data_IF_429757709779
#
_entry.id   IF_429757709779
#
_cell.length_a   1.000
_cell.length_b   1.000
_cell.length_c   1.000
_cell.angle_alpha   90.00
_cell.angle_beta   90.00
_cell.angle_gamma   90.00
#
_symmetry.space_group_name_H-M   'P 1'
#
loop_
_entity.id
_entity.type
_entity.pdbx_description
1 polymer ?
#
# COMPACT_ATOMS: atom_id res chain seq x y z
N UNK A 1 24.21 5.05 -21.07
CA UNK A 1 22.49 4.13 -20.74
C UNK A 1 22.90 3.05 -19.96
N UNK A 2 22.34 3.10 -18.76
CA UNK A 2 23.24 1.96 -17.92
C UNK A 2 21.79 0.65 -18.01
N UNK A 3 22.51 -0.48 -18.10
CA UNK A 3 22.14 -1.54 -18.70
C UNK A 3 21.41 -2.29 -17.07
N UNK A 4 20.22 -2.75 -17.08
CA UNK A 4 19.50 -3.49 -16.05
C UNK A 4 20.61 -5.36 -16.02
N UNK A 5 20.35 -5.41 -14.82
CA UNK A 5 20.73 -6.79 -14.38
C UNK A 5 20.29 -8.18 -15.13
N UNK A 6 20.62 -8.94 -15.57
CA UNK A 6 19.62 -10.23 -16.05
C UNK A 6 18.80 -10.93 -15.70
N UNK A 7 19.82 -10.81 -14.24
CA UNK A 7 18.51 -12.04 -12.85
C UNK A 7 19.02 -10.85 -11.55
N UNK A 8 18.40 -11.38 -10.71
CA UNK A 8 18.50 -10.91 -9.02
C UNK A 8 18.41 -12.47 -8.12
N UNK A 9 19.01 -12.12 -6.99
CA UNK A 9 19.28 -13.01 -6.41
C UNK A 9 17.69 -13.09 -5.68
N UNK A 10 17.55 -11.91 -4.91
CA UNK A 10 16.03 -12.01 -4.43
C UNK A 10 14.96 -11.05 -5.22
N UNK A 11 13.68 -10.81 -4.68
CA UNK A 11 12.82 -9.68 -5.50
C UNK A 11 12.07 -9.00 -4.36
N UNK A 12 12.70 -8.45 -3.58
CA UNK A 12 12.10 -7.30 -2.16
C UNK A 12 11.26 -6.55 -2.99
N UNK A 13 10.23 -6.43 -2.60
CA UNK A 13 8.86 -5.71 -2.42
C UNK A 13 7.92 -5.16 -1.55
N UNK A 14 7.50 -4.43 -1.97
CA UNK A 14 5.95 -4.26 -1.09
C UNK A 14 4.50 -4.74 -1.84
N UNK A 15 4.01 -5.55 -0.70
CA UNK A 15 2.40 -5.62 -1.05
C UNK A 15 1.42 -4.65 -0.76
N UNK A 16 0.75 -4.16 -0.91
CA UNK A 16 -0.12 -2.87 -1.03
C UNK A 16 -1.80 -3.26 -0.89
N UNK A 17 -2.29 -3.38 0.21
CA UNK A 17 -3.64 -4.19 0.32
C UNK A 17 -4.36 -2.80 0.36
N UNK A 18 -5.43 -2.65 -0.88
CA UNK A 18 -6.34 -1.70 -0.96
C UNK A 18 -7.90 -1.47 -0.27
N UNK A 19 -7.71 -3.09 0.41
CA UNK A 19 -9.16 -3.06 1.35
C UNK A 19 -8.53 -2.49 2.66
N UNK A 20 -7.55 -2.87 3.21
CA UNK A 20 -7.55 -2.42 4.65
C UNK A 20 -6.90 -1.06 4.62
N UNK A 21 -6.50 -0.18 3.41
CA UNK A 21 -5.89 0.92 3.68
C UNK A 21 -6.79 1.81 4.09
N UNK A 22 -6.73 2.51 5.12
CA UNK A 22 -7.89 3.65 5.55
C UNK A 22 -7.51 5.60 5.23
N UNK A 23 -6.12 5.21 4.51
CA UNK A 23 -5.99 6.57 4.26
C UNK A 23 -5.38 7.45 4.75
N UNK A 24 -4.81 7.13 6.07
CA UNK A 24 -4.60 8.08 7.35
C UNK A 24 -2.96 8.59 7.11
N UNK A 25 -2.67 8.49 6.16
CA UNK A 25 -0.87 8.93 5.87
C UNK A 25 -0.05 8.51 6.37
N UNK A 26 0.21 7.90 7.72
CA UNK A 26 1.31 7.75 8.51
C UNK A 26 2.42 7.21 7.84
N UNK A 27 2.09 6.11 6.94
CA UNK A 27 3.19 5.56 6.03
C UNK A 27 3.94 6.78 5.23
N UNK A 28 3.53 7.88 4.99
CA UNK A 28 3.19 9.25 4.06
C UNK A 28 4.92 10.08 5.11
N UNK A 29 4.07 10.31 6.38
CA UNK A 29 4.55 10.66 7.27
C UNK A 29 5.93 10.50 7.85
N UNK A 30 5.89 8.50 8.05
CA UNK A 30 7.03 8.11 8.56
C UNK A 30 8.07 7.66 7.69
N UNK A 31 8.05 7.98 6.31
CA UNK A 31 8.67 7.40 5.03
C UNK A 31 9.67 8.93 5.42
N UNK A 32 8.67 9.95 5.00
CA UNK A 32 10.10 11.27 5.27
C UNK A 32 10.60 11.56 6.58
N UNK A 33 10.05 11.23 7.18
CA UNK A 33 11.01 11.24 8.69
C UNK A 33 11.99 10.44 8.57
N UNK A 34 11.79 9.08 8.43
CA UNK A 34 12.72 8.32 8.24
C UNK A 34 14.03 8.73 7.51
N UNK A 35 13.84 8.69 6.17
CA UNK A 35 14.53 9.31 5.32
C UNK A 35 15.29 10.76 5.58
N UNK A 36 14.84 11.69 6.09
CA UNK A 36 15.15 13.05 6.01
C UNK A 36 16.19 12.75 7.06
N UNK A 37 16.15 12.05 8.80
CA UNK A 37 17.05 11.60 9.54
C UNK A 37 18.16 11.31 9.32
N UNK A 38 18.02 10.51 7.94
CA UNK A 38 19.39 9.30 7.67
C UNK A 38 20.13 9.57 6.76
N UNK A 39 20.78 8.78 5.91
CA UNK A 39 21.50 9.26 4.93
C UNK A 39 21.28 9.71 3.89
N UNK A 40 19.65 10.12 3.81
CA UNK A 40 19.25 11.22 2.70
C UNK A 40 19.14 12.82 2.94
N UNK A 41 20.09 13.80 1.94
CA UNK A 41 19.58 14.80 2.20
C UNK A 41 18.72 14.89 2.62
N UNK A 42 18.21 16.24 3.25
CA UNK A 42 16.38 16.40 3.97
C UNK A 42 15.65 16.85 2.97
N UNK A 43 14.78 15.08 3.00
CA UNK A 43 13.91 15.91 2.07
C UNK A 43 13.07 17.24 2.14
N UNK A 44 13.43 17.74 1.36
CA UNK A 44 12.82 19.16 1.74
C UNK A 44 11.72 19.83 1.88
N UNK A 45 11.65 20.37 2.74
CA UNK A 45 10.31 21.15 3.42
C UNK A 45 10.39 22.65 3.44
N UNK A 46 9.64 22.87 2.47
CA UNK A 46 10.37 24.56 1.77
C UNK A 46 9.54 25.42 2.93
N UNK A 47 8.03 25.22 3.46
CA UNK A 47 7.20 25.34 3.97
C UNK A 47 6.29 24.66 4.54
N UNK A 48 7.38 24.14 6.44
CA UNK A 48 6.58 23.21 6.91
C UNK A 48 4.97 23.41 8.06
N UNK A 49 4.89 24.50 7.74
CA UNK A 49 3.78 25.34 8.44
C UNK A 49 2.88 25.65 7.13
N UNK A 50 2.67 25.71 6.21
CA UNK A 50 2.11 26.04 4.87
C UNK A 50 1.36 24.79 4.38
N UNK A 51 1.41 25.01 2.97
CA UNK A 51 0.80 23.72 1.80
C UNK A 51 1.95 22.75 1.68
N UNK A 52 1.22 21.31 1.84
CA UNK A 52 2.33 19.92 1.97
C UNK A 52 3.39 20.13 0.49
N UNK A 53 4.40 20.73 0.95
CA UNK A 53 4.94 21.36 -0.04
C UNK A 53 6.50 20.27 -0.04
N UNK A 54 7.03 19.77 -1.25
CA UNK A 54 8.54 19.63 -0.82
C UNK A 54 8.85 17.89 -1.69
N UNK A 55 9.80 17.07 -1.31
CA UNK A 55 9.96 15.68 -1.91
C UNK A 55 9.37 14.92 -0.98
N UNK A 56 8.77 14.04 -1.60
CA UNK A 56 8.04 12.85 -1.44
C UNK A 56 8.29 11.47 -1.43
N UNK A 57 8.67 10.09 -1.03
CA UNK A 57 8.91 8.73 -1.35
C UNK A 57 7.58 8.07 -1.84
N UNK A 58 6.70 8.47 -0.71
CA UNK A 58 5.45 7.51 -1.26
C UNK A 58 4.16 8.69 -1.27
N UNK A 59 2.97 8.45 -1.98
CA UNK A 59 1.58 9.64 -1.51
C UNK A 59 0.61 8.38 -1.64
N UNK A 60 -0.32 9.04 -0.25
CA UNK A 60 -1.79 8.35 -0.85
C UNK A 60 -2.63 9.39 -1.22
N UNK A 61 -3.29 8.69 -2.85
CA UNK A 61 -4.33 9.15 -3.47
C UNK A 61 -5.51 8.62 -3.12
N UNK A 62 -6.93 9.06 -3.30
CA UNK A 62 -8.14 8.49 -2.52
C UNK A 62 -9.16 9.11 -3.92
N UNK A 63 -9.52 7.82 -4.27
CA UNK A 63 -10.47 8.01 -5.15
C UNK A 63 -11.94 7.64 -4.74
N UNK A 64 -12.74 7.66 -5.66
CA UNK A 64 -14.52 7.84 -5.07
C UNK A 64 -14.43 6.79 -6.32
N UNK A 65 -14.93 5.28 -6.33
CA UNK A 65 -15.43 4.49 -7.17
C UNK A 65 -16.44 3.73 -7.37
N UNK A 66 -17.15 3.84 -8.08
CA UNK A 66 -18.49 3.02 -8.08
C UNK A 66 -17.85 1.66 -8.74
N UNK A 67 -18.24 0.57 -8.43
CA UNK A 67 -17.42 -0.86 -8.48
C UNK A 67 -18.67 -1.34 -9.22
N UNK A 68 -18.87 -2.17 -10.56
CA UNK A 68 -19.81 -2.85 -11.31
C UNK A 68 -20.94 -3.68 -10.44
N UNK A 69 -20.09 -3.64 -9.15
CA UNK A 69 -21.25 -4.72 -8.30
C UNK A 69 -21.07 -4.22 -7.06
N UNK A 70 -21.84 -3.29 -6.41
CA UNK A 70 -21.73 -2.86 -5.32
C UNK A 70 -21.86 -1.37 -4.95
N UNK A 71 -21.92 -0.54 -4.29
CA UNK A 71 -22.57 0.97 -3.59
C UNK A 71 -21.01 1.39 -4.24
N UNK A 72 -21.41 3.19 -4.24
CA UNK A 72 -19.81 4.18 -4.28
C UNK A 72 -19.22 3.43 -3.18
N UNK A 73 -17.54 3.69 -2.99
CA UNK A 73 -16.67 3.90 -1.81
C UNK A 73 -15.55 4.25 -2.27
N UNK A 74 -15.15 4.61 -1.35
CA UNK A 74 -13.70 5.82 -1.16
C UNK A 74 -12.57 4.47 -1.45
N UNK A 75 -11.69 4.50 -2.15
CA UNK A 75 -10.63 3.56 -2.32
C UNK A 75 -8.70 4.17 -2.11
N UNK A 76 -7.84 3.92 -1.23
CA UNK A 76 -6.98 4.43 -0.85
C UNK A 76 -6.00 3.79 -1.37
N UNK A 77 -5.16 4.45 -2.33
CA UNK A 77 -4.17 3.87 -3.46
C UNK A 77 -2.67 4.87 -2.86
N UNK A 78 -2.24 4.00 -1.59
CA UNK A 78 -0.82 4.58 -1.23
C UNK A 78 0.34 3.81 -2.94
N UNK A 79 0.57 5.33 -3.44
CA UNK A 79 1.57 5.20 -4.36
C UNK A 79 3.36 5.52 -4.39
N UNK A 80 4.11 3.98 -4.12
CA UNK A 80 5.52 4.74 -4.21
C UNK A 80 6.24 3.75 -5.23
N UNK A 81 7.74 4.19 -5.42
CA UNK A 81 8.35 3.01 -6.11
C UNK A 81 8.16 1.68 -6.43
N UNK A 82 7.93 1.17 -7.80
CA UNK A 82 7.78 -0.56 -7.59
C UNK A 82 8.86 -1.04 -7.69
N UNK A 83 9.88 -0.56 -7.49
CA UNK A 83 11.36 -1.27 -7.88
C UNK A 83 11.20 -2.42 -9.13
N UNK A 84 10.41 -1.75 -10.19
CA UNK A 84 10.55 -2.70 -11.61
C UNK A 84 11.35 -3.58 -12.16
N UNK A 85 11.26 -4.66 -12.49
CA UNK A 85 11.90 -5.26 -13.13
C UNK A 85 12.48 -5.26 -14.59
N UNK A 86 12.06 -4.76 -15.63
CA UNK A 86 12.01 -3.78 -16.47
C UNK A 86 11.81 -2.49 -16.39
N UNK A 87 13.14 -1.72 -15.43
CA UNK A 87 12.82 -0.62 -14.54
C UNK A 87 13.45 0.54 -16.01
N UNK A 88 12.82 0.88 -16.75
CA UNK A 88 13.00 2.20 -17.92
C UNK A 88 13.57 3.13 -17.35
N UNK A 89 13.74 3.92 -16.13
CA UNK A 89 14.21 4.87 -15.28
C UNK A 89 15.50 4.69 -14.74
N UNK A 90 16.23 3.51 -15.09
CA UNK A 90 17.56 3.04 -14.97
C UNK A 90 18.08 3.40 -15.94
N UNK A 91 17.85 2.58 -17.63
CA UNK A 91 18.28 2.80 -18.52
C UNK A 91 18.22 3.54 -19.56
N UNK A 92 17.27 4.67 -19.22
CA UNK A 92 17.01 6.51 -19.66
C UNK A 92 18.42 7.56 -18.61
N UNK A 93 19.16 6.46 -17.97
CA UNK A 93 19.84 7.71 -17.12
C UNK A 93 21.13 8.00 -17.71
N UNK A 94 22.00 9.16 -17.80
CA UNK A 94 22.67 9.62 -18.75
C UNK A 94 24.31 9.18 -17.81
N UNK A 95 24.10 9.70 -16.36
CA UNK A 95 25.27 9.32 -15.97
C UNK A 95 25.68 8.19 -14.87
N UNK A 96 24.67 7.15 -15.32
CA UNK A 96 24.61 6.20 -14.54
C UNK A 96 24.04 5.35 -13.24
N UNK A 97 23.47 6.91 -12.51
CA UNK A 97 23.13 7.52 -11.30
C UNK A 97 22.19 6.60 -10.82
N UNK A 98 21.19 6.05 -11.47
CA UNK A 98 20.23 5.08 -11.55
C UNK A 98 20.63 3.80 -11.79
N UNK A 99 20.41 3.00 -11.30
CA UNK A 99 20.73 1.44 -11.05
C UNK A 99 20.07 0.17 -10.26
N UNK A 100 20.00 -0.85 -10.80
CA UNK A 100 19.39 -2.07 -10.04
C UNK A 100 20.32 -2.92 -9.40
N UNK A 101 20.13 -2.91 -8.04
CA UNK A 101 21.16 -4.31 -7.32
C UNK A 101 20.47 -5.48 -7.56
N UNK A 102 21.61 -6.30 -7.63
CA UNK A 102 21.35 -7.92 -8.26
C UNK A 102 21.17 -8.34 -7.02
N UNK A 103 21.88 -8.31 -6.29
CA UNK A 103 20.97 -9.22 -4.68
C UNK A 103 20.14 -9.07 -4.60
N UNK A 104 19.14 -7.75 -4.17
CA UNK A 104 17.62 -8.11 -3.65
C UNK A 104 16.86 -6.98 -4.51
N UNK A 105 17.23 -6.45 -6.01
CA UNK A 105 16.20 -6.19 -6.80
C UNK A 105 15.96 -4.67 -6.88
N UNK A 106 16.29 -3.94 -5.47
CA UNK A 106 15.90 -2.57 -5.43
C UNK A 106 16.54 -1.64 -6.18
N UNK A 107 15.84 -1.29 -6.92
CA UNK A 107 16.60 0.04 -7.78
C UNK A 107 16.86 0.82 -7.08
N UNK A 108 17.38 2.10 -6.92
CA UNK A 108 18.39 3.06 -6.24
C UNK A 108 18.85 3.92 -7.25
N UNK A 109 18.89 5.13 -6.64
CA UNK A 109 20.04 6.23 -7.01
C UNK A 109 21.09 6.73 -6.21
N UNK A 110 22.26 6.59 -6.84
CA UNK A 110 23.53 7.01 -6.34
C UNK A 110 23.23 8.97 -6.54
N UNK A 111 23.48 9.52 -5.49
CA UNK A 111 23.05 10.94 -5.78
C UNK A 111 24.02 11.28 -5.92
N UNK A 112 25.45 11.17 -5.53
CA UNK A 112 26.85 11.57 -5.81
C UNK A 112 26.90 11.90 -7.62
N UNK A 113 26.01 10.99 -8.27
CA UNK A 113 26.13 10.74 -9.50
C UNK A 113 24.79 11.40 -10.24
N UNK A 114 23.94 12.19 -9.37
CA UNK A 114 22.60 12.11 -10.23
C UNK A 114 22.77 13.71 -10.64
N UNK A 115 22.47 14.06 -11.43
CA UNK A 115 22.58 15.99 -12.14
C UNK A 115 21.34 16.14 -11.63
N UNK A 116 20.37 15.68 -11.60
CA UNK A 116 19.05 16.28 -11.47
C UNK A 116 18.25 16.89 -12.67
N UNK A 117 18.66 15.74 -14.10
CA UNK A 117 18.18 15.75 -15.05
C UNK A 117 16.54 15.64 -15.42
N UNK A 118 15.85 14.91 -14.34
CA UNK A 118 14.37 14.54 -14.87
C UNK A 118 14.04 13.68 -15.81
N UNK A 119 15.02 13.28 -16.44
CA UNK A 119 14.43 12.18 -17.49
C UNK A 119 14.25 10.79 -16.71
N UNK A 120 14.55 9.91 -15.92
CA UNK A 120 14.29 9.25 -15.05
C UNK A 120 12.71 9.33 -14.44
N UNK A 121 12.67 10.49 -13.79
CA UNK A 121 10.75 10.84 -14.15
C UNK A 121 10.18 11.29 -14.91
N UNK A 122 10.59 11.38 -16.14
CA UNK A 122 9.79 11.43 -17.32
C UNK A 122 9.36 9.80 -17.90
N UNK A 123 10.58 9.26 -17.82
CA UNK A 123 10.37 7.45 -18.36
C UNK A 123 9.63 6.81 -17.17
N UNK A 124 8.97 7.18 -15.95
CA UNK A 124 8.93 6.27 -14.68
C UNK A 124 7.13 6.76 -14.74
N UNK A 125 6.74 5.48 -15.32
CA UNK A 125 4.96 5.52 -15.90
C UNK A 125 4.44 6.01 -14.56
N UNK A 126 4.78 5.50 -13.93
CA UNK A 126 4.08 5.47 -12.34
C UNK A 126 4.45 7.00 -11.10
N UNK A 127 5.36 8.12 -11.97
CA UNK A 127 5.33 9.33 -11.70
C UNK A 127 5.90 9.19 -10.17
N UNK A 128 7.16 7.88 -10.30
CA UNK A 128 7.48 7.48 -8.31
C UNK A 128 8.94 8.43 -8.44
N UNK A 129 8.99 9.38 -8.81
CA UNK A 129 10.67 9.99 -8.86
C UNK A 129 10.27 11.23 -8.65
N UNK A 130 10.84 12.16 -8.13
CA UNK A 130 10.81 13.65 -7.85
C UNK A 130 12.27 14.37 -7.58
N UNK A 131 12.33 15.43 -8.14
CA UNK A 131 13.60 16.33 -8.30
C UNK A 131 13.22 17.18 -6.52
N UNK A 132 14.58 16.75 -5.92
CA UNK A 132 14.44 17.13 -4.39
C UNK A 132 15.11 18.71 -4.73
N UNK A 133 14.28 19.91 -4.67
CA UNK A 133 14.86 20.66 -5.30
C UNK A 133 16.54 21.64 -4.89
N UNK A 134 16.65 21.34 -3.32
CA UNK A 134 17.11 21.40 -2.17
C UNK A 134 18.81 21.12 -2.63
N UNK A 135 18.47 19.72 -2.77
CA UNK A 135 19.58 18.82 -2.71
C UNK A 135 20.00 18.54 -4.29
N UNK A 136 18.64 19.05 -5.43
CA UNK A 136 19.77 18.70 -7.19
C UNK A 136 19.68 17.51 -6.93
N UNK A 137 18.93 16.84 -6.54
CA UNK A 137 19.34 15.02 -6.81
C UNK A 137 17.42 14.49 -7.17
N UNK A 138 17.22 13.55 -7.81
CA UNK A 138 16.31 12.68 -8.01
C UNK A 138 16.50 12.18 -6.62
N UNK A 139 15.34 11.96 -6.07
CA UNK A 139 14.97 11.05 -5.14
C UNK A 139 13.78 10.56 -5.61
N UNK A 140 13.21 9.07 -4.41
CA UNK A 140 12.35 7.81 -4.66
C UNK A 140 12.49 6.82 -3.67
N UNK A 141 11.48 6.04 -3.31
CA UNK A 141 11.56 4.92 -2.39
C UNK A 141 12.49 3.99 -2.82
N UNK A 142 13.31 3.92 -1.69
CA UNK A 142 14.61 3.03 -1.23
C UNK A 142 14.39 1.52 -1.13
N UNK A 143 13.02 1.56 -1.13
CA UNK A 143 12.38 0.42 0.41
C UNK A 143 13.40 0.52 1.75
N UNK A 144 13.68 1.44 2.11
CA UNK A 144 14.16 1.59 3.88
C UNK A 144 15.59 0.56 3.55
N UNK A 145 16.65 0.73 2.12
CA UNK A 145 17.24 0.03 1.90
C UNK A 145 18.69 -0.23 3.64
N UNK A 146 18.63 1.16 4.19
CA UNK A 146 19.19 1.69 4.83
C UNK A 146 18.84 0.58 6.15
N UNK A 147 17.28 0.68 6.35
CA UNK A 147 16.27 0.46 7.05
C UNK A 147 16.70 -1.58 8.03
N UNK A 148 16.31 -1.77 6.29
CA UNK A 148 16.12 -3.18 6.30
C UNK A 148 17.62 -4.22 6.59
N UNK A 149 19.07 -3.76 6.35
CA UNK A 149 20.02 -4.25 6.79
C UNK A 149 20.58 -3.87 7.89
N UNK A 150 19.74 -2.70 8.69
CA UNK A 150 20.65 -2.26 9.58
C UNK A 150 20.71 -3.25 11.36
N UNK A 151 21.80 -3.35 11.67
CA UNK A 151 21.63 -4.26 12.13
C UNK A 151 21.92 -4.06 13.46
N UNK A 152 21.51 -3.02 14.01
CA UNK A 152 21.76 -1.95 15.55
C UNK A 152 20.13 -1.69 15.68
N UNK A 153 19.18 -1.82 14.72
CA UNK A 153 17.60 -2.48 15.14
C UNK A 153 17.62 -3.73 15.46
N UNK A 154 16.57 -3.71 16.36
CA UNK A 154 16.19 -5.29 16.73
C UNK A 154 15.33 -5.80 15.40
N UNK A 155 15.78 -7.23 15.00
CA UNK A 155 15.30 -7.92 13.84
C UNK A 155 14.01 -7.64 13.21
N UNK A 156 12.40 -7.78 14.59
CA UNK A 156 11.94 -6.81 13.94
C UNK A 156 11.11 -5.78 13.22
N UNK A 157 11.90 -4.86 13.90
CA UNK A 157 11.86 -3.60 13.14
C UNK A 157 12.49 -3.69 12.02
N UNK A 158 13.59 -4.66 11.57
CA UNK A 158 14.35 -4.77 9.91
C UNK A 158 13.30 -4.45 8.94
N UNK A 159 12.34 -3.60 8.93
CA UNK A 159 11.46 -3.67 7.40
C UNK A 159 11.42 -2.41 6.98
N UNK A 160 10.80 -1.92 6.01
CA UNK A 160 10.45 -0.09 5.32
C UNK A 160 9.59 0.25 6.66
N UNK A 161 9.98 1.56 7.09
CA UNK A 161 9.57 2.41 8.01
C UNK A 161 7.60 2.64 7.65
N UNK A 162 7.34 2.37 6.63
CA UNK A 162 6.22 2.76 6.01
C UNK A 162 5.50 1.72 6.35
N UNK A 163 6.23 0.30 6.22
CA UNK A 163 5.13 -0.87 6.56
C UNK A 163 5.28 -0.97 8.34
N UNK A 164 6.11 -1.06 9.05
CA UNK A 164 6.21 -0.96 10.39
C UNK A 164 5.30 -0.09 10.95
N UNK A 165 5.07 1.17 10.29
CA UNK A 165 4.14 1.97 10.66
C UNK A 165 2.81 1.77 10.65
N UNK A 166 2.41 0.77 9.52
CA UNK A 166 0.83 0.87 9.07
C UNK A 166 -0.14 0.44 9.92
N UNK A 167 -1.33 1.12 10.85
CA UNK A 167 -1.87 0.51 11.76
C UNK A 167 -3.16 0.10 11.28
N UNK A 168 -2.87 -0.26 9.80
CA UNK A 168 -4.20 -1.16 9.29
C UNK A 168 -3.42 -2.26 8.83
N UNK A 169 -2.32 -2.56 8.92
CA UNK A 169 -1.01 -3.69 8.34
C UNK A 169 -1.48 -3.61 6.83
N UNK A 170 -2.00 -2.66 6.13
CA UNK A 170 -1.96 -2.59 5.01
C UNK A 170 -1.01 -2.54 3.64
N UNK A 171 -0.04 -2.79 4.27
CA UNK A 171 1.62 -2.76 3.65
C UNK A 171 2.32 -3.94 4.18
N UNK A 172 2.37 -4.46 3.31
CA UNK A 172 3.58 -5.91 3.65
C UNK A 172 4.85 -5.78 3.02
N UNK A 173 6.16 -6.51 3.36
CA UNK A 173 6.88 -6.30 2.70
C UNK A 173 7.78 -7.94 2.96
N UNK A 174 8.81 -8.74 1.91
CA UNK A 174 9.43 -9.27 1.61
C UNK A 174 9.64 -9.58 0.43
N UNK A 175 10.55 -10.93 0.49
CA UNK A 175 11.08 -11.52 -1.46
C UNK A 175 9.31 -12.12 -2.09
N UNK A 176 9.59 -11.61 -3.21
CA UNK A 176 8.59 -12.27 -4.05
C UNK A 176 8.95 -12.81 -5.11
N UNK A 177 10.41 -13.20 -4.76
CA UNK A 177 11.17 -14.28 -5.69
C UNK A 177 10.90 -15.51 -5.09
N UNK A 178 10.65 -15.69 -3.78
CA UNK A 178 10.18 -16.78 -2.69
C UNK A 178 8.99 -16.78 -2.79
N UNK A 179 8.35 -18.08 -3.44
CA UNK A 179 6.91 -18.58 -3.81
C UNK A 179 6.42 -19.27 -1.97
N UNK A 180 7.14 -19.29 -1.23
CA UNK A 180 7.13 -19.90 0.23
C UNK A 180 7.28 -18.22 1.14
N UNK A 181 7.39 -17.29 0.91
CA UNK A 181 7.44 -15.99 1.50
C UNK A 181 5.84 -15.90 1.75
N UNK A 182 5.96 -15.11 3.16
CA UNK A 182 4.71 -14.34 3.41
C UNK A 182 3.95 -13.50 2.30
N UNK A 183 4.54 -12.73 1.97
CA UNK A 183 4.20 -11.75 0.42
C UNK A 183 3.76 -12.43 -0.53
N UNK A 184 4.37 -13.58 -1.33
CA UNK A 184 3.98 -14.28 -2.48
C UNK A 184 3.03 -15.22 -2.06
N UNK A 185 2.33 -15.79 -0.80
CA UNK A 185 1.45 -16.57 -0.61
C UNK A 185 0.66 -15.69 -0.40
N UNK A 186 0.68 -14.21 0.31
CA UNK A 186 -0.35 -13.52 0.21
C UNK A 186 -1.27 -12.67 -1.22
N UNK A 187 0.17 -12.66 -1.98
CA UNK A 187 -0.48 -12.35 -3.07
C UNK A 187 -1.39 -13.51 -4.11
N UNK A 188 -0.77 -14.87 -3.74
CA UNK A 188 -1.28 -15.91 -4.67
C UNK A 188 -2.72 -16.02 -4.13
N UNK A 189 -3.39 -15.97 -2.62
CA UNK A 189 -4.20 -15.93 -1.96
C UNK A 189 -5.23 -14.93 -2.18
N UNK A 190 -4.75 -13.67 -2.22
CA UNK A 190 -5.31 -12.26 -2.34
C UNK A 190 -5.99 -11.93 -3.81
N UNK A 191 -5.19 -12.59 -4.85
CA UNK A 191 -5.14 -12.24 -6.22
C UNK A 191 -4.38 -11.21 -6.70
N UNK A 192 -3.42 -10.79 -5.88
CA UNK A 192 -2.87 -9.67 -6.35
C UNK A 192 -2.14 -9.42 -7.91
N UNK A 193 -2.30 -7.62 -7.85
CA UNK A 193 -2.00 -7.72 -9.24
C UNK A 193 -0.90 -6.84 -9.41
N UNK A 194 -0.88 -6.39 -10.92
CA UNK A 194 0.52 -5.56 -11.45
C UNK A 194 -0.33 -4.01 -11.99
N UNK A 195 0.57 -3.26 -11.27
CA UNK A 195 0.14 -1.76 -11.65
C UNK A 195 0.10 -1.44 -13.24
N UNK A 196 -0.79 -1.22 -13.93
CA UNK A 196 -0.58 -0.82 -15.53
C UNK A 196 0.25 -1.85 -16.00
N UNK A 197 0.23 -3.14 -16.52
CA UNK A 197 0.68 -4.15 -16.75
C UNK A 197 1.00 -3.84 -18.40
N UNK A 198 -0.05 -2.82 -19.16
CA UNK A 198 -0.02 -2.40 -20.09
C UNK A 198 1.73 -1.70 -20.31
N UNK A 199 2.50 -1.11 -19.86
CA UNK A 199 3.80 -0.39 -19.63
C UNK A 199 4.65 -1.54 -19.71
N UNK A 200 4.59 -2.75 -19.35
CA UNK A 200 5.61 -3.58 -19.46
C UNK A 200 7.08 -3.61 -18.16
N UNK A 201 6.82 -2.91 -17.74
CA UNK A 201 7.55 -2.46 -17.11
C UNK A 201 7.87 -3.81 -15.40
N UNK A 202 7.06 -4.47 -15.89
CA UNK A 202 6.99 -5.36 -14.36
C UNK A 202 7.17 -5.76 -13.19
N UNK A 203 6.31 -4.73 -12.35
CA UNK A 203 6.13 -4.14 -11.14
C UNK A 203 6.44 -5.56 -10.66
N UNK A 204 7.75 -5.05 -9.28
CA UNK A 204 7.76 -6.02 -8.47
C UNK A 204 6.73 -6.24 -7.06
N UNK A 205 6.58 -4.44 -6.66
CA UNK A 205 5.48 -4.33 -5.91
C UNK A 205 4.07 -4.71 -6.19
N UNK A 206 3.40 -5.32 -5.65
CA UNK A 206 2.00 -5.65 -5.85
C UNK A 206 0.76 -4.91 -5.23
N UNK A 207 -0.62 -4.70 -5.78
CA UNK A 207 -1.29 -4.13 -4.66
C UNK A 207 -2.74 -5.41 -4.85
N UNK A 208 -3.56 -5.39 -3.40
CA UNK A 208 -4.54 -6.51 -3.52
C UNK A 208 -5.69 -5.94 -3.31
N UNK A 209 -6.75 -6.48 -4.93
CA UNK A 209 -7.95 -5.32 -4.67
C UNK A 209 -8.52 -5.26 -3.59
N UNK A 210 -9.61 -3.93 -3.36
CA UNK A 210 -11.00 -3.99 -2.15
C UNK A 210 -11.34 -5.73 -2.64
N UNK A 211 -11.79 -6.17 -1.23
CA UNK A 211 -13.04 -6.95 -1.40
C UNK A 211 -14.19 -6.17 -1.24
N UNK A 212 -14.88 -7.89 -1.87
CA UNK A 212 -16.29 -7.25 -2.18
C UNK A 212 -16.83 -6.72 -0.30
N UNK A 213 -17.63 -5.61 -0.03
CA UNK A 213 -17.97 -5.72 1.27
C UNK A 213 -19.18 -6.39 1.47
N UNK A 214 -19.11 -6.82 2.96
CA UNK A 214 -20.87 -7.59 3.29
C UNK A 214 -21.69 -6.57 2.51
N UNK A 215 -22.65 -7.06 1.76
CA UNK A 215 -23.66 -6.72 1.67
C UNK A 215 -24.54 -6.99 2.94
N UNK A 216 -25.21 -5.91 4.01
CA UNK A 216 -26.22 -6.13 4.35
C UNK A 216 -27.57 -6.74 4.51
N UNK A 217 -28.19 -8.17 4.29
CA UNK A 217 -29.36 -8.13 4.21
C UNK A 217 -29.98 -7.78 3.89
N UNK A 218 -30.95 -7.07 2.86
CA UNK A 218 -31.53 -5.80 3.23
C UNK A 218 -33.42 -6.05 4.04
N UNK A 219 -33.43 -7.47 4.31
CA UNK A 219 -34.00 -7.75 5.46
C UNK A 219 -33.19 -8.15 6.74
N UNK A 220 -33.07 -7.26 7.11
CA UNK A 220 -32.56 -6.96 9.08
C UNK A 220 -33.86 -6.23 9.06
N UNK A 221 -34.86 -7.56 9.57
CA UNK A 221 -35.66 -7.39 10.54
C UNK A 221 -35.22 -6.89 11.79
N UNK A 222 -34.70 -5.35 12.23
CA UNK A 222 -34.40 -4.77 13.28
C UNK A 222 -35.15 -5.29 14.48
N UNK A 223 -36.61 -5.65 14.58
CA UNK A 223 -37.64 -5.89 15.37
C UNK A 223 -38.04 -7.13 15.39
N UNK A 224 -37.64 -8.22 14.32
CA UNK A 224 -37.75 -9.64 14.08
C UNK A 224 -37.79 -10.30 15.93
N UNK A 225 -36.54 -9.91 16.38
CA UNK A 225 -36.59 -10.99 17.73
C UNK A 225 -37.55 -9.91 19.06
N UNK A 226 -37.48 -8.51 18.52
CA UNK A 226 -38.23 -8.05 19.97
C UNK A 226 -39.90 -8.26 19.05
N UNK A 227 -40.34 -8.83 18.32
CA UNK A 227 -41.62 -9.02 17.45
C UNK A 227 -42.50 -10.87 17.80
N UNK A 228 -40.76 -11.49 17.90
CA UNK A 228 -40.91 -12.72 18.04
C UNK A 228 -42.11 -13.16 19.24
N UNK A 229 -42.96 -13.64 19.06
CA UNK A 229 -43.95 -13.92 20.42
C UNK A 229 -43.41 -14.42 21.31
N UNK A 230 -44.09 -14.29 22.34
CA UNK A 230 -42.98 -14.88 23.67
C UNK A 230 -44.11 -15.86 23.83
N UNK A 231 -45.29 -16.21 23.55
CA UNK A 231 -45.77 -16.96 23.80
C UNK A 231 -47.11 -17.17 22.40
N UNK A 232 -46.98 -18.12 21.84
CA UNK A 232 -48.44 -18.19 20.57
C UNK A 232 -49.83 -18.85 21.38
N UNK A 233 -49.94 -19.23 23.04
CA UNK A 233 -51.08 -19.71 23.16
C UNK A 233 -51.07 -19.02 24.93
N UNK A 234 -52.02 -17.66 25.41
CA UNK A 234 -52.43 -17.72 26.80
C UNK A 234 -52.11 -18.49 28.02
N UNK A 235 -50.82 -18.67 28.73
CA UNK A 235 -51.43 -19.65 29.97
C UNK A 235 -51.41 -19.29 31.24
N UNK A 236 -51.66 -20.19 32.15
CA UNK A 236 -52.17 -19.92 33.28
C UNK A 236 -53.47 -18.98 33.20
N UNK A 237 -53.88 -17.92 34.02
CA UNK A 237 -55.25 -17.35 34.51
C UNK A 237 -56.03 -17.17 32.78
N UNK A 238 -55.03 -16.00 32.35
CA UNK A 238 -55.15 -15.86 30.87
C UNK A 238 -55.53 -16.76 29.90
N UNK A 239 -55.08 -17.77 29.86
CA UNK A 239 -55.69 -19.04 29.30
C UNK A 239 -56.78 -20.17 29.72
N UNK A 240 -57.26 -19.52 30.95
CA UNK A 240 -58.11 -20.50 31.82
C UNK A 240 -59.31 -19.30 31.34
N UNK A 241 -59.14 -17.99 31.15
CA UNK A 241 -60.30 -17.07 30.92
C UNK A 241 -60.50 -17.42 29.51
N UNK A 242 -59.91 -17.56 28.68
CA UNK A 242 -59.95 -17.26 27.13
C UNK A 242 -61.06 -18.68 27.14
N UNK A 243 -60.43 -19.59 27.25
CA UNK A 243 -61.43 -20.85 27.20
C UNK A 243 -62.49 -20.45 28.17
N UNK A 244 -62.88 -19.98 28.91
CA UNK A 244 -64.16 -20.05 29.78
C UNK A 244 -64.96 -18.98 28.36
N UNK A 245 -64.70 -17.97 28.35
CA UNK A 245 -65.44 -17.39 27.46
C UNK A 245 -65.43 -17.78 25.96
N UNK A 246 -64.78 -18.44 25.11
CA UNK A 246 -64.91 -19.24 24.20
C UNK A 246 -66.62 -20.04 24.10
N UNK A 247 -66.66 -20.70 25.33
CA UNK A 247 -67.61 -21.26 25.63
C UNK A 247 -69.08 -20.56 26.33
N UNK A 248 -69.65 -19.74 25.58
CA UNK A 248 -70.54 -18.64 26.09
C UNK A 248 -71.11 -18.33 24.70
#
# INVERSE_FOLDING_TARGET
>A
MTALPETTQTKLGLVIDLDTCVGCHACVVSCKGWNTENYGAPLSDMDPYGQAEGTFLNRVHSYEVVPDLGTAQTVHFPKSCLHCEDAPCVTVCPTGASYKRTEDGIVLVNEDACMGCGLCAWACPYGARELDQAAGVMKKCTLCVDRIYNENLPEEDREPACVRTCPAGARHFGDLGDPDSDVSQLVAERGGIDLMPEQGTKPTNKYLPPRPKDTLDTDIDVLGPLLAPVAEQPKGFLGWLDRALEKL
#
